data_IF_222443894718
#
_entry.id   IF_222443894718
#
_cell.length_a   1.000
_cell.length_b   1.000
_cell.length_c   1.000
_cell.angle_alpha   90.00
_cell.angle_beta   90.00
_cell.angle_gamma   90.00
#
_symmetry.space_group_name_H-M   'P 1'
#
loop_
_entity.id
_entity.type
_entity.pdbx_description
1 polymer ?
#
# COMPACT_ATOMS: atom_id res chain seq x y z
N UNK A 1 0.00 -3.22 -16.43
CA UNK A 1 -1.17 -3.77 -16.26
C UNK A 1 -2.29 -3.08 -16.10
N UNK A 2 -3.28 -3.10 -16.43
CA UNK A 2 -4.34 -2.65 -16.75
C UNK A 2 -5.48 -3.33 -15.54
N UNK A 3 -6.08 -1.91 -14.85
CA UNK A 3 -6.75 -2.15 -13.94
C UNK A 3 -7.70 -3.27 -13.40
N UNK A 4 -7.85 -4.07 -14.35
CA UNK A 4 -8.83 -5.10 -14.75
C UNK A 4 -7.99 -6.53 -14.07
N UNK A 5 -6.34 -6.54 -14.24
CA UNK A 5 -5.32 -7.53 -14.15
C UNK A 5 -5.09 -7.20 -11.96
N UNK A 6 -5.31 -6.63 -12.02
CA UNK A 6 -5.08 -5.94 -10.39
C UNK A 6 -6.04 -6.42 -9.52
N UNK A 7 -5.99 -7.97 -8.89
CA UNK A 7 -6.92 -8.05 -7.73
C UNK A 7 -6.52 -7.60 -6.57
N UNK A 8 -7.61 -6.92 -5.63
CA UNK A 8 -7.64 -6.08 -4.47
C UNK A 8 -7.43 -6.93 -3.07
N UNK A 9 -8.25 -8.22 -3.46
CA UNK A 9 -7.80 -9.32 -2.65
C UNK A 9 -6.85 -10.30 -1.86
N UNK A 10 -6.13 -9.78 -3.35
CA UNK A 10 -4.67 -10.35 -3.10
C UNK A 10 -3.65 -10.06 -2.64
N UNK A 11 -3.02 -11.14 -1.61
CA UNK A 11 -1.31 -10.68 -1.16
C UNK A 11 -0.82 -10.00 -1.78
N UNK A 12 0.12 -8.32 -1.22
CA UNK A 12 1.23 -7.71 -1.76
C UNK A 12 2.34 -8.74 -1.71
N UNK A 13 2.61 -9.73 -1.19
CA UNK A 13 4.11 -9.89 -1.94
C UNK A 13 4.00 -10.86 -3.19
N UNK A 14 2.56 -11.24 -3.68
CA UNK A 14 2.56 -11.66 -5.01
C UNK A 14 2.38 -10.33 -6.12
N UNK A 15 2.44 -9.30 -5.42
CA UNK A 15 2.57 -8.57 -6.06
C UNK A 15 4.63 -8.11 -6.31
N UNK A 16 5.49 -8.54 -5.76
CA UNK A 16 6.97 -8.31 -5.63
C UNK A 16 6.80 -7.59 -4.71
N UNK A 17 6.20 -7.13 -3.85
CA UNK A 17 6.48 -6.06 -3.01
C UNK A 17 7.07 -6.36 -1.97
N UNK A 18 8.73 -5.75 -2.13
CA UNK A 18 10.06 -5.97 -1.55
C UNK A 18 9.98 -4.99 -0.53
N UNK A 19 11.13 -5.12 0.28
CA UNK A 19 11.85 -3.76 0.67
C UNK A 19 11.75 -2.01 0.29
N UNK A 20 12.28 -2.65 -1.07
CA UNK A 20 12.18 -1.24 -1.90
C UNK A 20 11.06 -0.57 -2.32
N UNK A 21 10.51 -1.86 -2.66
CA UNK A 21 8.72 -1.38 -3.61
C UNK A 21 8.28 -1.10 -2.57
N UNK A 22 8.27 -1.28 -1.12
CA UNK A 22 7.71 -1.19 -0.02
C UNK A 22 8.11 0.31 0.46
N UNK A 23 9.02 0.71 0.32
CA UNK A 23 9.25 2.13 0.80
C UNK A 23 8.77 3.16 -0.51
N UNK A 24 9.21 3.02 -1.90
CA UNK A 24 8.28 3.67 -3.03
C UNK A 24 6.91 3.98 -2.78
N UNK A 25 5.93 2.78 -2.66
CA UNK A 25 4.49 2.57 -1.72
C UNK A 25 3.90 3.82 -0.69
N UNK A 26 5.05 3.68 0.23
CA UNK A 26 5.10 4.42 1.13
C UNK A 26 4.91 5.78 1.05
N UNK A 27 6.43 6.00 0.46
CA UNK A 27 6.71 7.49 -0.15
C UNK A 27 5.32 8.27 -0.84
N UNK A 28 4.89 7.33 -1.90
CA UNK A 28 3.95 7.73 -2.37
C UNK A 28 2.56 8.15 -1.80
N UNK A 29 2.00 6.77 -0.55
CA UNK A 29 1.12 7.12 0.22
C UNK A 29 1.38 8.68 0.58
N UNK A 30 2.42 8.43 1.43
CA UNK A 30 2.73 10.28 2.20
C UNK A 30 2.44 11.34 1.23
N UNK A 31 2.60 11.14 -0.36
CA UNK A 31 2.54 12.45 -1.06
C UNK A 31 1.45 12.66 -1.50
N UNK A 32 0.67 11.72 -1.92
CA UNK A 32 -0.70 11.70 -2.53
C UNK A 32 -1.71 11.32 -1.65
N UNK A 33 -1.91 11.05 -0.07
CA UNK A 33 -2.61 10.83 0.78
C UNK A 33 -2.96 11.59 2.32
N UNK A 34 -1.55 12.13 2.48
CA UNK A 34 -1.29 13.00 3.51
C UNK A 34 -0.93 11.77 4.70
N UNK A 35 -0.58 10.51 4.31
CA UNK A 35 -1.32 9.26 5.09
C UNK A 35 0.31 9.07 5.55
N UNK A 36 0.74 8.99 6.73
CA UNK A 36 1.90 9.10 7.37
C UNK A 36 2.16 7.29 7.36
N UNK A 37 2.91 6.61 7.05
CA UNK A 37 2.87 5.15 7.26
C UNK A 37 4.41 4.41 7.86
N UNK A 38 4.75 3.57 8.68
CA UNK A 38 5.77 2.79 8.65
C UNK A 38 5.95 1.73 7.17
N UNK A 39 7.24 1.73 7.28
CA UNK A 39 7.37 0.61 5.85
C UNK A 39 7.12 -0.85 6.37
N UNK A 40 7.02 -1.20 7.82
CA UNK A 40 6.81 -2.77 8.58
C UNK A 40 5.17 -2.53 8.04
N UNK A 41 4.48 -1.08 8.58
CA UNK A 41 2.74 -1.33 8.42
C UNK A 41 2.79 -1.53 6.64
N UNK A 42 3.33 -1.01 5.64
CA UNK A 42 2.85 -1.17 4.13
C UNK A 42 3.40 -2.52 4.59
N UNK A 43 4.52 -3.30 4.50
CA UNK A 43 4.50 -4.66 4.53
C UNK A 43 4.00 -5.80 5.06
N UNK A 44 3.29 -5.53 6.66
CA UNK A 44 2.44 -5.93 6.98
C UNK A 44 0.59 -5.90 6.73
N UNK A 45 0.12 -4.85 5.77
CA UNK A 45 -0.56 -5.21 5.24
C UNK A 45 -1.80 -6.09 4.51
N UNK A 46 -1.36 -7.22 4.38
CA UNK A 46 -1.38 -8.49 3.69
C UNK A 46 -2.35 -7.94 2.06
N UNK A 47 -3.30 -7.36 1.97
CA UNK A 47 -3.51 -6.98 0.45
C UNK A 47 -3.61 -5.20 0.34
N UNK A 48 -4.23 -5.31 -1.08
CA UNK A 48 -4.39 -3.75 -1.41
C UNK A 48 -5.55 -3.09 -0.57
N UNK A 49 -6.45 -4.12 -0.62
CA UNK A 49 -7.96 -3.32 0.12
C UNK A 49 -7.50 -3.48 1.64
N UNK A 50 -7.06 -4.45 2.57
CA UNK A 50 -6.28 -3.70 3.31
C UNK A 50 -5.26 -2.62 4.09
N UNK A 51 -4.10 -2.16 2.95
CA UNK A 51 -3.47 -1.51 3.09
C UNK A 51 -4.27 0.04 2.55
N UNK A 52 -5.22 -0.03 1.75
CA UNK A 52 -5.79 0.88 1.58
C UNK A 52 -6.76 1.68 2.82
N UNK A 53 -7.63 0.86 3.43
CA UNK A 53 -8.29 0.91 4.16
C UNK A 53 -6.95 1.44 5.81
N UNK A 54 -5.98 0.79 5.66
CA UNK A 54 -5.00 1.50 6.97
C UNK A 54 -4.56 3.37 6.63
N UNK A 55 -4.55 3.16 4.89
CA UNK A 55 -4.45 4.99 4.73
C UNK A 55 -5.65 5.34 4.71
N UNK A 56 -6.82 5.29 4.56
CA UNK A 56 -7.94 6.06 4.55
C UNK A 56 -7.87 6.40 6.40
N UNK A 57 -7.70 5.31 7.19
CA UNK A 57 -7.61 5.29 8.44
C UNK A 57 -6.44 6.77 9.26
N UNK A 58 -5.55 6.89 8.27
CA UNK A 58 -4.26 7.86 8.87
C UNK A 58 -4.04 8.89 7.76
N UNK A 59 -5.11 9.09 6.78
CA UNK A 59 -5.26 10.18 5.74
C UNK A 59 -5.69 11.67 6.67
N UNK A 60 -5.23 12.59 6.14
CA UNK A 60 -5.83 13.89 6.31
C UNK A 60 -6.49 14.81 5.68
N UNK A 61 -6.67 13.95 4.33
CA UNK A 61 -7.51 14.54 3.12
C UNK A 61 -8.86 13.98 3.55
#
# INVERSE_FOLDING_TARGET
>A
LELEEVDPTRNLPNYALDSLTATDVRNFITREFESTMQVLEVLASGTIQTLAKAVCAKSKL
#
